data_IF_351534078654
#
_entry.id   IF_351534078654
#
_cell.length_a   1.000
_cell.length_b   1.000
_cell.length_c   1.000
_cell.angle_alpha   90.00
_cell.angle_beta   90.00
_cell.angle_gamma   90.00
#
_symmetry.space_group_name_H-M   'P 1'
#
loop_
_entity.id
_entity.type
_entity.pdbx_description
1 polymer ?
#
# COMPACT_ATOMS: atom_id res chain seq x y z
N UNK A 1 -14.29 28.46 -1.08
CA UNK A 1 -12.95 28.96 -0.73
C UNK A 1 -11.96 28.16 -0.71
N UNK A 2 -10.53 29.20 -1.38
CA UNK A 2 -9.40 28.40 -1.88
C UNK A 2 -8.66 27.73 -0.94
N UNK A 3 -7.90 26.93 -0.43
CA UNK A 3 -6.98 26.56 0.89
C UNK A 3 -5.49 26.65 0.42
N UNK A 4 -5.28 27.18 0.61
CA UNK A 4 -3.34 27.78 0.16
C UNK A 4 -2.38 26.76 0.44
N UNK A 5 -1.57 26.20 -0.41
CA UNK A 5 -0.81 24.67 0.02
C UNK A 5 0.64 25.45 -0.46
N UNK A 6 1.55 24.57 -0.44
CA UNK A 6 2.75 24.41 -0.92
C UNK A 6 3.18 22.88 -0.89
N UNK A 7 4.09 22.47 -1.93
CA UNK A 7 5.14 21.73 -1.39
C UNK A 7 6.20 21.12 -1.08
N UNK A 8 6.59 20.68 0.13
CA UNK A 8 7.77 20.35 1.18
C UNK A 8 8.25 18.81 0.69
N UNK A 9 9.59 19.03 -0.03
CA UNK A 9 9.93 18.18 -1.04
C UNK A 9 10.67 16.83 0.02
N UNK A 10 10.75 15.59 -0.13
CA UNK A 10 11.20 14.49 0.61
C UNK A 10 12.26 13.63 -0.44
N UNK A 11 13.61 14.43 -0.14
CA UNK A 11 14.76 13.41 -1.18
C UNK A 11 14.51 11.68 -0.96
N UNK A 12 14.72 11.39 0.51
CA UNK A 12 15.10 10.01 1.10
C UNK A 12 13.38 8.90 1.02
N UNK A 13 12.58 10.01 0.97
CA UNK A 13 11.14 8.89 0.44
C UNK A 13 10.77 8.89 -0.83
N UNK A 14 11.39 8.22 -1.76
CA UNK A 14 11.48 8.00 -3.32
C UNK A 14 11.13 6.56 -3.89
N UNK A 15 10.39 6.33 -4.65
CA UNK A 15 10.98 4.80 -5.44
C UNK A 15 12.28 4.47 -5.60
N UNK A 16 12.74 3.09 -5.68
CA UNK A 16 13.97 3.15 -6.41
C UNK A 16 13.66 3.81 -8.06
N UNK A 17 15.13 4.26 -8.32
CA UNK A 17 15.24 4.32 -9.79
C UNK A 17 14.62 2.77 -11.04
N UNK A 18 15.24 1.94 -10.61
CA UNK A 18 14.89 0.79 -11.35
C UNK A 18 13.49 0.44 -11.07
N UNK A 19 12.58 0.19 -12.01
CA UNK A 19 11.37 -0.33 -11.53
C UNK A 19 11.36 -2.10 -11.81
N UNK A 20 12.59 -2.92 -11.99
CA UNK A 20 12.48 -4.09 -11.31
C UNK A 20 12.84 -4.31 -9.56
N UNK A 21 13.36 -3.27 -9.36
CA UNK A 21 13.73 -3.14 -7.68
C UNK A 21 12.64 -3.58 -7.05
N UNK A 22 12.57 -4.69 -5.83
CA UNK A 22 11.36 -4.82 -5.25
C UNK A 22 11.18 -4.14 -4.37
N UNK A 23 9.60 -3.92 -3.90
CA UNK A 23 9.37 -3.02 -2.94
C UNK A 23 8.70 -3.40 -1.44
N UNK A 24 8.77 -2.89 -0.31
CA UNK A 24 8.17 -3.66 0.47
C UNK A 24 7.58 -2.00 1.32
N UNK A 25 5.91 -2.06 1.52
CA UNK A 25 5.65 -1.03 1.89
C UNK A 25 4.89 -1.84 2.86
N UNK A 26 5.43 -0.76 4.58
CA UNK A 26 4.48 -1.15 5.46
C UNK A 26 3.90 0.40 5.92
N UNK A 27 2.31 -0.17 5.92
CA UNK A 27 1.58 1.43 5.92
C UNK A 27 0.27 1.24 6.38
N UNK A 28 0.11 0.51 7.86
CA UNK A 28 -1.48 0.58 8.49
C UNK A 28 -1.95 2.12 8.99
N UNK A 29 -2.86 2.14 8.51
CA UNK A 29 -3.99 3.45 8.53
C UNK A 29 -4.24 4.51 7.55
N UNK A 30 -3.55 5.93 8.41
CA UNK A 30 -3.02 6.87 7.23
C UNK A 30 -1.73 6.95 6.67
N UNK A 31 -0.57 6.05 7.35
CA UNK A 31 0.37 5.35 6.43
C UNK A 31 0.52 5.50 5.02
N UNK A 32 -0.78 4.49 4.77
CA UNK A 32 -0.45 4.22 3.57
C UNK A 32 -0.75 4.82 2.29
N UNK A 33 -0.76 6.26 2.79
CA UNK A 33 -1.08 7.69 1.84
C UNK A 33 -0.19 7.27 0.89
N UNK A 34 1.21 7.63 1.36
CA UNK A 34 2.47 7.80 0.62
C UNK A 34 2.36 6.79 -0.92
N UNK A 35 1.93 5.26 -0.16
CA UNK A 35 2.72 4.07 -0.43
C UNK A 35 1.42 4.03 -2.15
N UNK A 36 0.21 4.23 -1.81
CA UNK A 36 -0.83 4.58 -2.82
C UNK A 36 -0.36 5.36 -4.10
N UNK A 37 0.08 6.22 -3.50
CA UNK A 37 0.62 6.93 -5.10
C UNK A 37 1.66 6.45 -5.67
N UNK A 38 2.69 5.52 -4.89
CA UNK A 38 4.21 4.81 -5.10
C UNK A 38 3.75 3.49 -6.28
N UNK A 39 2.38 2.77 -5.70
CA UNK A 39 1.66 2.01 -6.70
C UNK A 39 1.05 2.67 -7.57
N UNK A 40 0.27 4.03 -7.55
CA UNK A 40 -0.42 4.24 -8.79
C UNK A 40 0.98 4.69 -9.62
N UNK A 41 2.23 5.25 -9.32
CA UNK A 41 3.25 5.25 -10.62
C UNK A 41 4.22 4.02 -10.85
N UNK A 42 3.95 2.95 -10.60
CA UNK A 42 4.29 1.99 -10.63
C UNK A 42 3.82 1.13 -11.63
N UNK A 43 2.52 0.87 -11.33
CA UNK A 43 0.71 0.12 -12.21
C UNK A 43 0.67 0.96 -13.47
N UNK A 44 0.88 2.29 -13.29
CA UNK A 44 0.67 3.41 -14.41
C UNK A 44 1.88 3.24 -15.40
N UNK A 45 2.89 2.56 -15.11
CA UNK A 45 4.04 2.56 -16.25
C UNK A 45 3.86 1.50 -17.21
N UNK A 46 4.41 1.02 -18.52
CA UNK A 46 4.74 0.30 -19.52
C UNK A 46 5.28 -1.04 -18.85
N UNK A 47 6.49 -1.25 -17.73
CA UNK A 47 6.79 -2.47 -17.10
C UNK A 47 6.34 -2.71 -15.88
N UNK A 48 4.50 -2.49 -15.63
CA UNK A 48 3.60 -2.35 -14.75
C UNK A 48 3.56 -3.96 -14.51
N UNK A 49 3.37 -5.25 -15.97
CA UNK A 49 2.81 -6.48 -15.74
C UNK A 49 3.99 -7.13 -16.02
N UNK A 50 5.40 -6.55 -16.52
CA UNK A 50 6.88 -6.84 -16.23
C UNK A 50 6.66 -7.70 -14.97
N UNK A 51 6.80 -6.55 -13.66
CA UNK A 51 7.33 -6.33 -12.43
C UNK A 51 6.35 -6.30 -11.51
N UNK A 52 5.05 -7.16 -11.93
CA UNK A 52 3.87 -7.39 -10.74
C UNK A 52 4.45 -7.95 -9.54
N UNK A 53 5.31 -8.62 -9.91
CA UNK A 53 5.36 -9.50 -8.56
C UNK A 53 6.11 -8.73 -7.87
N UNK A 54 6.94 -7.70 -7.81
CA UNK A 54 7.94 -6.74 -6.88
C UNK A 54 7.29 -5.97 -6.05
N UNK A 55 6.34 -5.40 -6.11
CA UNK A 55 4.91 -4.61 -5.01
C UNK A 55 4.51 -5.54 -4.21
N UNK A 56 5.22 -5.20 -2.84
CA UNK A 56 4.52 -5.74 -1.69
C UNK A 56 3.78 -4.88 -1.09
N UNK A 57 2.63 -4.73 -0.13
CA UNK A 57 1.81 -3.98 0.44
C UNK A 57 1.43 -4.70 1.60
N UNK A 58 1.79 -4.11 3.10
CA UNK A 58 1.26 -4.76 4.53
C UNK A 58 0.77 -3.33 4.66
N UNK A 59 -0.87 -3.95 4.67
CA UNK A 59 -1.74 -2.62 5.07
C UNK A 59 -2.32 -3.20 6.66
N UNK A 60 -3.11 -2.22 7.43
CA UNK A 60 -3.64 -2.79 9.31
C UNK A 60 -4.63 -1.48 9.38
N UNK A 61 -5.86 -1.85 9.33
CA UNK A 61 -6.54 -1.59 10.40
C UNK A 61 -7.53 -2.29 11.48
N UNK A 62 -8.46 -1.50 11.47
CA UNK A 62 -9.15 -1.88 12.21
C UNK A 62 -10.70 -3.18 12.15
N UNK A 63 -11.09 -2.34 11.14
CA UNK A 63 -11.82 -3.64 9.67
C UNK A 63 -11.96 -3.14 8.97
N UNK A 64 -12.21 -4.84 8.54
CA UNK A 64 -12.52 -4.57 6.59
C UNK A 64 -13.78 -3.95 6.02
N UNK A 65 -14.45 -3.94 7.16
CA UNK A 65 -16.08 -3.16 6.09
C UNK A 65 -16.20 -1.47 6.98
N UNK A 66 -15.12 -0.86 7.63
CA UNK A 66 -14.83 0.21 8.03
C UNK A 66 -14.44 0.87 7.81
N UNK A 67 -12.51 0.77 7.79
CA UNK A 67 -11.34 1.38 7.72
C UNK A 67 -10.50 0.73 7.16
N UNK A 68 -11.00 -0.15 5.91
CA UNK A 68 -10.24 -0.60 5.30
C UNK A 68 -9.79 0.65 3.90
N UNK A 69 -8.85 1.71 4.18
CA UNK A 69 -8.85 2.56 3.20
C UNK A 69 -8.08 2.17 1.77
N UNK A 70 -8.67 2.64 0.86
CA UNK A 70 -8.79 1.86 -0.76
C UNK A 70 -8.60 0.80 -0.97
N UNK A 71 -9.32 -0.02 -0.01
CA UNK A 71 -9.42 -1.81 -0.18
C UNK A 71 -9.68 -1.92 -1.33
N UNK A 72 -11.14 -1.13 -2.27
CA UNK A 72 -11.15 -1.90 -3.65
C UNK A 72 -10.05 -1.33 -4.23
N UNK A 73 -9.25 -0.52 -4.77
CA UNK A 73 -8.33 -0.83 -5.11
C UNK A 73 -7.05 -1.58 -4.38
N UNK A 74 -6.84 -1.78 -3.93
CA UNK A 74 -6.10 -2.67 -3.63
C UNK A 74 -6.37 -4.00 -3.90
N UNK A 75 -7.18 -4.80 -3.28
CA UNK A 75 -8.11 -6.13 -3.81
C UNK A 75 -7.99 -5.70 -5.79
N UNK A 76 -8.13 -5.08 -6.17
CA UNK A 76 -8.06 -5.10 -7.80
C UNK A 76 -7.02 -5.29 -8.71
N UNK A 77 -6.21 -4.29 -7.76
CA UNK A 77 -4.48 -4.92 -8.21
C UNK A 77 -3.62 -5.96 -7.90
N UNK A 78 -4.21 -6.39 -6.24
CA UNK A 78 -3.87 -7.84 -6.36
C UNK A 78 -4.73 -8.76 -7.17
N UNK A 79 -5.76 -8.92 -7.50
CA UNK A 79 -6.16 -9.79 -8.43
C UNK A 79 -5.85 -9.47 -9.56
N UNK A 80 -5.42 -8.47 -10.31
CA UNK A 80 -4.55 -8.27 -11.55
C UNK A 80 -3.54 -9.12 -11.89
N UNK A 81 -2.67 -9.19 -10.49
CA UNK A 81 -1.60 -9.71 -10.20
C UNK A 81 0.10 -9.17 -10.11
N UNK A 82 -0.66 -7.45 -9.66
CA UNK A 82 -0.26 -6.17 -9.55
C UNK A 82 0.58 -5.86 -8.45
N UNK A 83 0.20 -6.95 -7.31
CA UNK A 83 0.42 -6.11 -5.69
C UNK A 83 0.30 -7.39 -5.18
N UNK A 84 1.11 -7.97 -4.39
CA UNK A 84 1.07 -8.72 -3.31
C UNK A 84 0.69 -7.84 -1.88
N UNK A 85 -0.50 -8.29 -2.04
CA UNK A 85 -1.08 -7.69 -0.70
C UNK A 85 -1.54 -8.62 0.72
N UNK A 86 -1.36 -8.05 1.51
CA UNK A 86 -1.26 -8.33 3.21
C UNK A 86 -1.87 -7.86 3.93
N UNK A 87 -3.02 -8.03 4.49
CA UNK A 87 -4.05 -7.22 5.25
C UNK A 87 -4.27 -7.65 6.58
N UNK A 88 -3.79 -6.91 7.79
CA UNK A 88 -3.99 -7.26 9.16
C UNK A 88 -5.40 -6.24 9.43
N UNK A 89 -6.46 -7.00 10.10
CA UNK A 89 -7.92 -6.40 10.79
C UNK A 89 -7.70 -6.48 12.55
N UNK A 90 -6.87 -5.54 13.21
CA UNK A 90 -7.16 -5.53 14.50
C UNK A 90 -8.26 -5.96 15.27
N UNK A 91 -9.58 -6.03 14.55
CA UNK A 91 -10.71 -5.87 15.48
C UNK A 91 -11.94 -6.63 14.56
N UNK A 92 -11.96 -7.01 13.78
CA UNK A 92 -12.65 -8.08 12.97
C UNK A 92 -12.90 -9.43 13.94
N UNK A 93 -11.81 -9.97 14.34
CA UNK A 93 -12.13 -11.32 15.34
C UNK A 93 -12.38 -10.86 16.99
N UNK A 94 -13.21 -11.09 17.68
CA UNK A 94 -13.50 -10.60 18.99
C UNK A 94 -12.26 -11.62 19.76
N UNK A 95 -11.59 -10.84 20.43
CA UNK A 95 -10.53 -11.45 21.44
C UNK A 95 -8.61 -11.49 20.82
N UNK A 96 -9.28 -11.95 19.22
CA UNK A 96 -8.15 -11.80 18.35
C UNK A 96 -7.47 -10.23 17.73
N UNK A 97 -6.10 -9.78 18.15
CA UNK A 97 -5.58 -8.58 17.60
C UNK A 97 -4.42 -9.06 16.51
N UNK A 98 -4.77 -9.30 14.90
CA UNK A 98 -3.95 -8.90 13.87
C UNK A 98 -3.03 -7.91 13.56
N UNK A 99 -1.97 -7.51 13.88
CA UNK A 99 -1.40 -6.39 13.21
C UNK A 99 -0.20 -6.74 12.02
N UNK A 100 0.23 -5.62 11.16
CA UNK A 100 1.14 -5.78 9.89
C UNK A 100 2.10 -6.75 10.47
N UNK A 101 2.80 -6.68 11.63
CA UNK A 101 4.24 -7.04 12.21
C UNK A 101 4.05 -8.92 12.09
N UNK A 102 2.37 -9.21 12.41
CA UNK A 102 2.53 -10.33 12.78
C UNK A 102 2.25 -10.73 11.33
N UNK A 103 2.38 -10.39 10.18
CA UNK A 103 2.21 -10.92 8.72
C UNK A 103 3.48 -10.56 7.92
N UNK A 104 4.83 -10.49 8.76
CA UNK A 104 6.29 -10.24 8.67
C UNK A 104 6.92 -11.52 8.31
N UNK A 105 5.74 -12.83 8.81
CA UNK A 105 6.99 -14.03 8.81
C UNK A 105 6.39 -14.69 8.00
#
# INVERSE_FOLDING_TARGET
RLVPIFVSRNVDFRLPKEPSTPIIMIGPGTGVAPFRAFLQERLNSESAKQYSDNNWLFFGCRHETRDFLYGSDFQRYASDGLLQLRVAFSRDIPGEKVYVQHLLT
#
